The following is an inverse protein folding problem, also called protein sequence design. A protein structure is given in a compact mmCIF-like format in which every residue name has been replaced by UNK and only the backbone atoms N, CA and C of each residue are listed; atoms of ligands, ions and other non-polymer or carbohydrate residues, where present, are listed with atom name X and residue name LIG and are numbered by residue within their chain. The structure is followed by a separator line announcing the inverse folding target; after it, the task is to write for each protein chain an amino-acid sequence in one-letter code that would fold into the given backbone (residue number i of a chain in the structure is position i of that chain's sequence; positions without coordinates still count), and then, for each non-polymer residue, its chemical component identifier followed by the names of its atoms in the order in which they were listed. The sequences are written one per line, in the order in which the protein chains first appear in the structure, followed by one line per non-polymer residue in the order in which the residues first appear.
data_IF_630286500885
#
_entry.id   IF_630286500885
#
_cell.length_a   1.000
_cell.length_b   1.000
_cell.length_c   1.000
_cell.angle_alpha   90.00
_cell.angle_beta   90.00
_cell.angle_gamma   90.00
#
_symmetry.space_group_name_H-M   'P 1'
#
loop_
_entity.id
_entity.type
_entity.pdbx_description
1 polymer ?
#
# COMPACT_ATOMS: atom_id res chain seq x y z
N UNK A 1 -9.92 13.72 -47.37
CA UNK A 1 -11.31 13.07 -48.25
C UNK A 1 -11.49 11.49 -47.81
N UNK A 2 -11.09 10.51 -49.22
CA UNK A 2 -10.66 9.36 -48.89
C UNK A 2 -10.12 8.44 -47.76
N UNK A 3 -9.43 9.13 -47.12
CA UNK A 3 -8.64 8.40 -46.04
C UNK A 3 -9.50 8.50 -44.52
N UNK A 4 -10.28 9.85 -44.72
CA UNK A 4 -11.02 10.29 -43.79
C UNK A 4 -12.38 9.15 -43.68
N UNK A 5 -12.74 9.05 -45.39
CA UNK A 5 -14.17 8.09 -44.65
C UNK A 5 -13.76 6.97 -44.92
N UNK A 6 -12.56 5.99 -44.65
CA UNK A 6 -12.08 4.72 -44.39
C UNK A 6 -12.01 4.45 -43.00
N UNK A 7 -11.23 5.67 -42.33
CA UNK A 7 -11.13 5.73 -41.35
C UNK A 7 -12.67 5.38 -40.10
N UNK A 8 -13.37 6.52 -40.90
CA UNK A 8 -14.78 6.68 -39.78
C UNK A 8 -15.32 5.20 -40.66
N UNK A 9 -15.12 4.79 -41.96
CA UNK A 9 -15.95 2.92 -41.69
C UNK A 9 -15.40 2.01 -40.50
N UNK A 10 -14.20 1.88 -40.41
CA UNK A 10 -13.36 1.05 -39.98
C UNK A 10 -13.47 1.08 -38.31
N UNK A 11 -13.69 2.57 -38.00
CA UNK A 11 -14.42 2.85 -36.53
C UNK A 11 -15.97 2.76 -36.35
N UNK A 12 -16.66 2.55 -37.18
CA UNK A 12 -18.07 1.98 -36.64
C UNK A 12 -18.28 -0.03 -36.73
N UNK A 13 -17.43 -0.52 -37.17
CA UNK A 13 -17.08 -1.87 -36.65
C UNK A 13 -16.19 -2.28 -35.36
N UNK A 14 -15.74 -1.11 -34.94
CA UNK A 14 -14.91 -1.22 -33.92
C UNK A 14 -15.59 -1.94 -32.36
N UNK A 15 -17.17 -1.80 -32.86
CA UNK A 15 -17.95 -1.97 -31.40
C UNK A 15 -18.20 -3.43 -31.48
N UNK A 16 -18.23 -3.87 -32.48
CA UNK A 16 -18.91 -4.81 -33.16
C UNK A 16 -17.52 -6.17 -33.08
N UNK A 17 -16.57 -5.74 -33.61
CA UNK A 17 -15.07 -6.43 -33.35
C UNK A 17 -14.64 -6.66 -31.59
N UNK A 18 -14.85 -5.43 -30.87
CA UNK A 18 -14.19 -5.48 -29.72
C UNK A 18 -15.75 -6.95 -28.68
N UNK A 19 -16.91 -6.22 -29.28
CA UNK A 19 -17.97 -7.14 -28.79
C UNK A 19 -18.08 -9.03 -28.86
N UNK A 20 -17.30 -9.14 -30.31
CA UNK A 20 -16.72 -10.54 -30.97
C UNK A 20 -15.77 -10.60 -30.16
N UNK A 21 -14.85 -10.14 -29.30
CA UNK A 21 -13.53 -10.39 -28.79
C UNK A 21 -12.78 -10.74 -29.74
N UNK A 22 -12.62 -10.42 -31.19
CA UNK A 22 -11.48 -9.93 -32.33
C UNK A 22 -10.60 -8.91 -31.64
N UNK A 23 -9.53 -8.73 -30.17
CA UNK A 23 -9.00 -7.88 -29.73
C UNK A 23 -7.60 -7.11 -30.51
N UNK A 24 -7.10 -7.92 -31.44
CA UNK A 24 -6.10 -7.96 -32.36
C UNK A 24 -6.34 -6.73 -33.34
N UNK A 25 -7.51 -7.20 -34.07
CA UNK A 25 -8.13 -6.56 -35.42
C UNK A 25 -8.11 -5.11 -34.78
N UNK A 26 -9.18 -4.75 -33.25
CA UNK A 26 -9.38 -3.75 -32.64
C UNK A 26 -8.39 -3.06 -32.28
N UNK A 27 -7.30 -3.14 -31.77
CA UNK A 27 -6.34 -2.66 -31.37
C UNK A 27 -5.61 -2.26 -32.62
N UNK A 28 -5.40 -2.72 -33.99
CA UNK A 28 -4.78 -2.52 -35.52
C UNK A 28 -5.41 -1.14 -35.56
N UNK A 29 -7.04 -0.81 -35.89
CA UNK A 29 -7.63 0.13 -36.05
C UNK A 29 -7.36 1.47 -35.27
N UNK A 30 -7.70 0.88 -34.14
CA UNK A 30 -7.46 1.81 -33.37
C UNK A 30 -6.09 3.00 -32.56
N UNK A 31 -5.10 1.83 -32.91
CA UNK A 31 -3.66 1.94 -33.26
C UNK A 31 -3.62 2.94 -34.28
N UNK A 32 -3.73 3.03 -35.87
CA UNK A 32 -4.15 3.94 -36.59
C UNK A 32 -4.98 4.90 -36.34
N UNK A 33 -5.86 5.08 -35.70
CA UNK A 33 -6.87 6.44 -35.85
C UNK A 33 -6.32 7.49 -34.38
N UNK A 34 -5.69 6.96 -33.53
CA UNK A 34 -5.59 7.41 -32.36
C UNK A 34 -3.86 8.29 -32.91
N UNK A 35 -3.63 7.53 -33.70
CA UNK A 35 -1.83 8.37 -34.61
C UNK A 35 -2.54 9.56 -35.27
N UNK A 36 -3.39 9.83 -35.72
CA UNK A 36 -3.64 11.22 -37.03
C UNK A 36 -4.13 11.80 -35.55
N UNK A 37 -3.72 13.12 -35.92
CA UNK A 37 -3.89 14.60 -35.55
C UNK A 37 -5.00 14.77 -35.46
N UNK A 38 -5.27 15.58 -34.20
CA UNK A 38 -6.94 16.24 -34.22
C UNK A 38 -7.10 17.02 -35.41
N UNK A 39 -7.34 16.03 -36.29
CA UNK A 39 -8.18 16.79 -37.64
C UNK A 39 -9.83 17.40 -37.27
N UNK A 40 -9.56 18.44 -37.06
CA UNK A 40 -10.91 19.42 -36.57
C UNK A 40 -11.78 18.84 -37.90
N UNK A 41 -12.06 17.93 -38.91
CA UNK A 41 -12.87 17.72 -39.50
C UNK A 41 -14.52 18.05 -38.82
N UNK A 42 -15.27 19.18 -38.22
CA UNK A 42 -16.73 19.23 -37.87
C UNK A 42 -18.09 18.83 -39.21
N UNK A 43 -17.03 17.95 -39.83
CA UNK A 43 -18.41 17.45 -41.15
C UNK A 43 -18.24 15.60 -40.99
N UNK A 44 -17.40 15.63 -40.24
CA UNK A 44 -17.67 13.76 -39.99
C UNK A 44 -18.79 13.02 -38.91
N UNK A 45 -19.52 12.13 -38.90
CA UNK A 45 -20.26 12.09 -37.72
C UNK A 45 -19.04 10.94 -36.90
N UNK A 46 -18.77 11.57 -35.43
CA UNK A 46 -18.18 11.01 -34.81
C UNK A 46 -18.37 9.76 -33.97
N UNK A 47 -18.48 8.25 -34.84
CA UNK A 47 -18.95 6.77 -34.12
C UNK A 47 -18.47 7.13 -33.16
N UNK A 48 -17.23 7.15 -32.70
CA UNK A 48 -16.77 6.81 -31.23
C UNK A 48 -15.63 7.64 -31.30
N UNK A 49 -15.92 8.32 -29.96
CA UNK A 49 -15.41 9.42 -29.27
C UNK A 49 -14.12 9.26 -28.67
N UNK A 50 -13.10 10.21 -28.60
CA UNK A 50 -11.72 9.96 -28.65
C UNK A 50 -11.23 9.09 -27.14
N UNK A 51 -12.26 9.54 -26.46
CA UNK A 51 -11.95 8.75 -24.75
C UNK A 51 -11.88 7.24 -24.86
N UNK A 52 -13.36 7.31 -25.71
CA UNK A 52 -13.83 5.91 -26.02
C UNK A 52 -13.03 5.31 -26.78
N UNK A 53 -12.39 5.24 -27.54
CA UNK A 53 -10.86 4.98 -28.85
C UNK A 53 -9.93 4.44 -27.46
N UNK A 54 -10.00 5.37 -26.58
CA UNK A 54 -8.61 5.13 -25.95
C UNK A 54 -9.17 4.02 -24.46
N UNK A 55 -10.53 3.63 -24.33
CA UNK A 55 -10.73 2.84 -23.17
C UNK A 55 -11.05 1.61 -24.10
N UNK A 56 -11.36 1.58 -25.45
CA UNK A 56 -11.40 0.28 -25.94
C UNK A 56 -10.41 -0.70 -26.17
N UNK A 57 -8.72 0.44 -26.64
CA UNK A 57 -7.79 0.12 -27.04
C UNK A 57 -7.21 -0.67 -25.53
N UNK A 58 -7.31 0.02 -24.96
CA UNK A 58 -6.48 -0.38 -23.41
C UNK A 58 -7.01 -1.77 -22.55
N UNK A 59 -8.15 -1.90 -22.99
CA UNK A 59 -8.89 -3.44 -22.83
C UNK A 59 -8.83 -3.87 -23.71
N UNK A 60 -8.78 -4.13 -24.89
CA UNK A 60 -8.00 -4.98 -25.60
C UNK A 60 -6.43 -5.31 -25.66
N UNK A 61 -5.70 -4.37 -25.32
CA UNK A 61 -4.63 -4.60 -24.76
C UNK A 61 -4.68 -5.46 -23.66
N UNK A 62 -5.39 -5.20 -23.05
CA UNK A 62 -5.59 -5.99 -21.53
C UNK A 62 -5.59 -7.55 -21.63
N UNK A 63 -6.76 -7.56 -22.44
CA UNK A 63 -7.62 -9.29 -22.58
C UNK A 63 -6.42 -9.97 -23.51
N UNK A 64 -5.77 -9.30 -24.48
CA UNK A 64 -3.94 -9.50 -25.16
C UNK A 64 -3.03 -9.84 -23.82
N UNK A 65 -3.51 -9.76 -22.88
CA UNK A 65 -2.39 -9.84 -21.86
C UNK A 65 -0.90 -8.93 -22.62
N UNK A 66 -1.14 -7.92 -23.25
CA UNK A 66 0.04 -7.58 -23.91
C UNK A 66 0.06 -6.02 -22.89
N UNK A 67 0.63 -6.12 -21.37
CA UNK A 67 1.26 -5.13 -20.80
C UNK A 67 1.66 -3.77 -20.94
N UNK A 68 2.84 -4.41 -22.29
CA UNK A 68 3.60 -3.61 -22.56
C UNK A 68 3.03 -2.35 -23.61
N UNK A 69 2.16 -2.41 -24.60
CA UNK A 69 1.35 -1.88 -25.12
C UNK A 69 -0.09 -0.95 -24.57
N UNK A 70 -0.49 -1.64 -23.68
CA UNK A 70 -1.42 -0.90 -23.10
C UNK A 70 -0.51 -0.28 -21.82
N UNK A 71 0.54 0.17 -21.06
CA UNK A 71 1.36 1.13 -20.43
C UNK A 71 1.64 2.08 -21.58
N UNK A 72 2.11 1.52 -22.90
CA UNK A 72 2.61 2.63 -23.98
C UNK A 72 1.13 3.80 -24.07
N UNK A 73 -0.28 2.83 -24.38
CA UNK A 73 -1.26 4.02 -24.55
C UNK A 73 -1.99 4.25 -22.91
N UNK A 74 -1.92 3.62 -21.97
CA UNK A 74 -2.19 4.46 -20.65
C UNK A 74 -1.52 5.62 -20.92
N UNK A 75 0.32 5.44 -20.94
CA UNK A 75 0.97 6.91 -20.60
C UNK A 75 0.58 7.93 -21.51
N UNK A 76 0.38 7.55 -23.13
CA UNK A 76 -0.12 8.85 -24.10
C UNK A 76 -1.88 8.84 -23.70
N UNK A 77 -2.36 8.59 -22.93
CA UNK A 77 -4.01 8.93 -22.79
C UNK A 77 -3.56 9.81 -21.40
N UNK A 78 -3.03 9.57 -20.39
CA UNK A 78 -2.25 10.24 -19.24
C UNK A 78 -2.73 11.54 -19.56
N UNK A 79 -1.23 11.77 -20.49
CA UNK A 79 -0.79 13.15 -21.32
C UNK A 79 -1.92 14.00 -21.72
N UNK A 80 -2.73 13.05 -22.73
CA UNK A 80 -4.09 13.95 -23.60
C UNK A 80 -4.94 14.51 -21.97
N UNK A 81 -5.45 13.30 -21.76
CA UNK A 81 -6.38 13.68 -20.57
C UNK A 81 -6.01 14.68 -19.58
N UNK A 82 -5.02 14.73 -19.03
CA UNK A 82 -4.19 16.18 -18.30
C UNK A 82 -4.62 17.34 -19.03
N UNK A 83 -4.25 17.45 -20.33
CA UNK A 83 -4.41 18.56 -21.39
C UNK A 83 -5.55 18.74 -21.71
N UNK A 84 -6.41 17.91 -21.70
CA UNK A 84 -7.71 17.90 -21.78
C UNK A 84 -8.64 18.63 -20.38
N UNK A 85 -8.44 18.34 -19.20
CA UNK A 85 -8.87 18.84 -17.64
C UNK A 85 -8.33 20.30 -17.70
N UNK A 86 -7.35 20.71 -18.18
CA UNK A 86 -6.52 21.90 -18.25
C UNK A 86 -7.47 23.05 -18.53
N UNK A 87 -8.04 22.61 -20.31
CA UNK A 87 -8.52 23.51 -20.84
C UNK A 87 -9.64 23.37 -21.19
N UNK A 88 -10.24 22.33 -19.92
CA UNK A 88 -11.66 22.02 -20.45
C UNK A 88 -12.28 23.11 -19.43
N UNK A 89 -13.76 23.34 -19.31
CA UNK A 89 -14.12 24.20 -18.57
C UNK A 89 -14.55 23.65 -16.93
N UNK A 90 -15.21 24.14 -16.13
CA UNK A 90 -15.27 23.43 -14.66
C UNK A 90 -16.28 22.31 -14.54
N UNK A 91 -17.59 22.45 -15.34
CA UNK A 91 -18.14 21.62 -15.66
C UNK A 91 -18.04 19.88 -16.68
N UNK A 92 -17.00 20.17 -17.49
CA UNK A 92 -16.42 18.77 -17.73
C UNK A 92 -15.20 18.44 -17.00
N UNK A 93 -14.24 19.75 -16.55
CA UNK A 93 -13.04 18.92 -15.62
C UNK A 93 -13.39 17.92 -14.78
N UNK A 94 -14.53 17.71 -14.13
CA UNK A 94 -14.89 16.77 -13.24
C UNK A 94 -14.75 15.23 -13.96
N UNK A 95 -15.01 15.05 -15.32
CA UNK A 95 -15.05 13.87 -15.97
C UNK A 95 -13.67 13.74 -16.31
N UNK A 96 -13.09 14.64 -17.10
CA UNK A 96 -11.15 14.14 -17.08
C UNK A 96 -10.92 13.92 -16.00
N UNK A 97 -10.98 14.73 -14.68
CA UNK A 97 -10.24 14.36 -13.61
C UNK A 97 -10.98 12.37 -13.11
N UNK A 98 -11.83 11.85 -13.05
CA UNK A 98 -12.07 10.46 -13.32
C UNK A 98 -11.81 9.98 -14.67
N UNK A 99 -11.33 10.22 -15.73
CA UNK A 99 -10.41 9.60 -16.87
C UNK A 99 -9.28 9.51 -16.49
N UNK A 100 -8.54 10.72 -15.87
CA UNK A 100 -7.50 10.47 -15.16
C UNK A 100 -7.01 9.50 -14.27
N UNK A 101 -7.97 9.35 -12.81
CA UNK A 101 -7.88 8.90 -11.83
C UNK A 101 -7.75 6.93 -11.95
N UNK A 102 -8.97 6.77 -13.21
CA UNK A 102 -9.59 5.45 -13.99
C UNK A 102 -7.71 4.89 -14.40
N UNK A 103 -7.41 5.65 -15.60
CA UNK A 103 -6.04 5.54 -16.33
C UNK A 103 -4.77 5.00 -15.42
N UNK A 104 -4.63 6.15 -13.98
CA UNK A 104 -3.48 6.11 -13.34
C UNK A 104 -4.08 4.45 -12.62
N UNK A 105 -4.91 3.97 -12.11
CA UNK A 105 -4.86 2.71 -11.59
C UNK A 105 -4.59 1.64 -12.41
N UNK A 106 -4.85 1.67 -13.85
CA UNK A 106 -4.69 0.72 -14.51
C UNK A 106 -3.20 0.51 -15.17
N UNK A 107 -2.03 1.66 -14.43
CA UNK A 107 -0.56 1.58 -14.82
C UNK A 107 0.06 0.51 -14.29
N UNK A 108 -0.07 -0.67 -14.49
CA UNK A 108 0.82 -1.88 -13.53
C UNK A 108 2.42 -2.37 -13.59
N UNK A 109 2.39 -1.65 -14.77
CA UNK A 109 3.93 -1.47 -15.20
C UNK A 109 4.53 -0.16 -15.48
N UNK A 110 5.62 -0.19 -15.25
CA UNK A 110 6.86 1.07 -15.61
C UNK A 110 8.00 0.79 -17.01
N UNK A 111 7.96 -0.33 -17.68
CA UNK A 111 9.01 -0.66 -18.74
C UNK A 111 8.38 0.55 -19.68
N UNK A 112 8.69 1.44 -20.03
CA UNK A 112 8.46 2.39 -20.98
C UNK A 112 10.15 2.67 -21.52
N UNK A 113 10.38 3.25 -22.75
CA UNK A 113 11.33 3.92 -23.30
C UNK A 113 11.51 5.01 -22.88
N UNK A 114 12.95 5.66 -22.77
CA UNK A 114 13.23 6.95 -21.95
C UNK A 114 11.94 8.03 -21.72
N UNK A 115 11.65 8.64 -23.49
CA UNK A 115 11.16 9.49 -24.11
C UNK A 115 9.40 9.09 -23.23
N UNK A 116 8.75 8.19 -23.29
CA UNK A 116 7.35 8.10 -22.83
C UNK A 116 8.05 7.52 -21.31
N UNK A 117 9.15 7.98 -20.99
CA UNK A 117 9.11 7.75 -19.42
C UNK A 117 9.64 9.09 -18.57
N UNK A 118 10.10 9.78 -19.29
CA UNK A 118 10.13 11.32 -19.13
C UNK A 118 8.75 11.72 -19.05
N UNK A 119 7.95 11.45 -20.33
CA UNK A 119 6.85 12.71 -20.20
C UNK A 119 6.10 11.86 -19.66
N UNK A 120 5.72 10.53 -18.82
CA UNK A 120 4.74 9.91 -18.04
C UNK A 120 5.44 11.28 -16.73
N UNK A 121 6.53 11.05 -16.23
CA UNK A 121 7.36 11.62 -14.90
C UNK A 121 6.79 13.10 -15.17
N UNK A 122 6.69 13.53 -16.17
CA UNK A 122 6.40 15.11 -16.17
C UNK A 122 5.07 14.88 -16.14
N UNK A 123 4.04 14.75 -16.39
CA UNK A 123 2.87 14.46 -16.22
C UNK A 123 2.48 13.56 -14.85
N UNK A 124 2.94 12.89 -14.06
CA UNK A 124 2.86 12.57 -13.14
C UNK A 124 2.76 13.47 -11.68
N UNK A 125 4.40 14.29 -12.24
CA UNK A 125 4.83 15.54 -11.15
C UNK A 125 3.64 16.70 -11.35
N UNK A 126 3.07 16.49 -12.88
CA UNK A 126 2.21 18.15 -13.19
C UNK A 126 1.24 17.66 -12.49
N UNK A 127 0.27 16.61 -12.04
CA UNK A 127 -0.79 16.33 -11.09
C UNK A 127 -0.60 16.62 -10.17
N UNK A 128 0.53 15.92 -9.29
CA UNK A 128 1.04 16.39 -7.91
C UNK A 128 1.22 17.53 -7.51
N UNK A 129 1.64 18.98 -8.60
CA UNK A 129 1.41 20.10 -8.18
C UNK A 129 0.29 20.62 -8.31
N UNK A 130 -0.54 20.45 -9.36
CA UNK A 130 -1.69 20.57 -9.41
C UNK A 130 -2.69 20.22 -7.85
N UNK A 131 -2.52 19.08 -7.40
CA UNK A 131 -3.09 18.93 -6.01
C UNK A 131 -2.16 19.50 -5.14
N UNK A 132 -1.61 20.32 -4.89
CA UNK A 132 -0.16 21.27 -4.01
C UNK A 132 -0.94 22.03 -4.31
N UNK A 133 -0.82 22.75 -5.46
CA UNK A 133 -2.11 23.87 -5.72
C UNK A 133 -3.11 24.15 -4.61
N UNK A 134 -3.74 23.30 -4.22
CA UNK A 134 -4.93 23.64 -3.63
C UNK A 134 -4.59 24.29 -2.29
N UNK A 135 -5.54 24.78 -1.58
CA UNK A 135 -5.04 25.29 -0.23
C UNK A 135 -5.31 24.63 1.16
N UNK A 136 -4.28 24.25 2.07
CA UNK A 136 -4.00 23.40 3.18
C UNK A 136 -5.34 23.33 3.58
N UNK A 137 -6.25 23.96 3.68
CA UNK A 137 -7.92 24.09 4.57
C UNK A 137 -8.76 23.30 2.89
N UNK A 138 -8.55 22.64 1.61
CA UNK A 138 -9.43 22.28 0.97
C UNK A 138 -9.66 20.59 1.60
N UNK A 139 -10.87 20.91 1.66
CA UNK A 139 -11.82 19.23 2.04
C UNK A 139 -11.71 18.57 0.17
N UNK A 140 -11.71 18.84 -0.55
CA UNK A 140 -11.56 18.58 -2.23
C UNK A 140 -10.14 18.57 -2.88
N UNK A 141 -10.11 16.83 -3.32
CA UNK A 141 -8.48 16.94 -3.67
C UNK A 141 -8.57 17.21 -5.70
N UNK A 142 -7.84 17.94 -6.27
CA UNK A 142 -7.80 18.21 -7.50
C UNK A 142 -7.20 16.56 -8.52
N UNK A 143 -7.95 15.97 -9.03
CA UNK A 143 -7.34 14.87 -9.73
C UNK A 143 -7.50 13.95 -7.88
N UNK A 144 -8.77 12.88 -7.87
CA UNK A 144 -8.60 12.24 -6.91
C UNK A 144 -7.92 10.89 -6.72
N UNK A 145 -6.73 10.73 -6.41
CA UNK A 145 -5.74 9.65 -6.41
C UNK A 145 -4.46 10.05 -5.99
N UNK A 146 -4.22 8.87 -5.06
CA UNK A 146 -2.78 8.98 -4.64
C UNK A 146 -2.10 8.19 -5.77
N UNK A 147 -2.13 7.65 -6.41
CA UNK A 147 -1.72 6.86 -7.65
C UNK A 147 -0.54 7.36 -7.91
N UNK A 148 -0.23 9.02 -8.41
CA UNK A 148 0.65 9.58 -9.02
C UNK A 148 2.38 9.48 -8.56
N UNK A 149 1.80 9.17 -6.77
CA UNK A 149 2.95 9.45 -5.75
C UNK A 149 3.43 7.72 -5.78
N UNK A 150 2.70 7.22 -6.07
CA UNK A 150 2.77 5.57 -5.76
C UNK A 150 3.85 5.27 -7.19
N UNK A 151 3.39 5.56 -8.43
CA UNK A 151 4.34 5.67 -9.81
C UNK A 151 5.50 6.18 -9.81
N UNK A 152 5.65 7.76 -9.52
CA UNK A 152 6.67 8.13 -9.34
C UNK A 152 8.09 7.30 -8.34
N UNK A 153 7.62 6.74 -7.27
CA UNK A 153 8.11 5.96 -6.02
C UNK A 153 8.34 4.35 -6.96
N UNK A 154 7.81 3.71 -8.04
CA UNK A 154 7.82 2.57 -9.00
C UNK A 154 8.87 3.02 -9.80
N UNK A 155 8.64 4.17 -10.54
CA UNK A 155 9.65 4.60 -11.59
C UNK A 155 11.36 5.19 -10.80
N UNK A 156 11.72 5.53 -9.70
CA UNK A 156 12.29 6.42 -8.61
C UNK A 156 12.87 4.95 -8.57
N UNK A 157 12.58 3.96 -8.12
CA UNK A 157 13.11 2.57 -7.16
C UNK A 157 13.66 1.93 -8.42
N UNK A 158 13.17 1.73 -10.06
CA UNK A 158 13.54 0.56 -10.85
C UNK A 158 14.63 1.65 -11.62
N UNK A 159 14.93 3.01 -11.44
CA UNK A 159 16.36 3.54 -12.18
C UNK A 159 17.49 3.75 -10.23
N UNK A 160 16.64 3.18 -9.45
CA UNK A 160 17.97 3.26 -8.12
C UNK A 160 18.13 1.95 -8.54
N UNK A 161 17.76 0.52 -8.52
CA UNK A 161 17.79 -0.82 -8.88
C UNK A 161 18.77 -0.56 -10.18
N UNK A 162 18.73 -0.49 -11.22
CA UNK A 162 19.46 0.20 -12.82
C UNK A 162 20.65 0.49 -12.17
N UNK A 163 20.87 1.64 -11.19
CA UNK A 163 22.17 2.23 -11.41
C UNK A 163 23.35 1.42 -10.15
N UNK A 164 22.50 0.46 -9.40
CA UNK A 164 23.34 -0.73 -8.63
C UNK A 164 23.72 -1.57 -9.61
N UNK A 165 23.00 -2.46 -10.28
CA UNK A 165 22.94 -3.20 -11.28
C UNK A 165 24.36 -2.83 -12.06
N UNK A 166 24.06 -1.50 -12.67
CA UNK A 166 25.33 -1.01 -13.73
C UNK A 166 26.43 -0.89 -12.19
N UNK A 167 26.50 -0.44 -11.39
CA UNK A 167 27.41 -0.18 -10.64
C UNK A 167 28.15 -1.70 -10.38
N UNK A 168 27.83 -2.75 -10.36
CA UNK A 168 28.00 -3.76 -9.97
C UNK A 168 28.20 -4.04 -8.15
N UNK A 169 27.73 -3.05 -8.05
CA UNK A 169 27.36 -3.50 -6.11
C UNK A 169 26.26 -4.32 -6.18
N UNK A 170 26.52 -5.44 -5.42
CA UNK A 170 25.82 -6.11 -4.77
C UNK A 170 24.95 -5.64 -3.49
N UNK A 171 23.90 -6.50 -3.11
CA UNK A 171 22.76 -6.30 -2.12
C UNK A 171 23.89 -5.84 -0.51
N UNK A 172 25.18 -6.76 -0.56
CA UNK A 172 25.70 -6.40 0.86
C UNK A 172 26.37 -5.26 0.69
N UNK A 173 27.45 -4.96 -0.13
CA UNK A 173 27.97 -3.59 -0.34
C UNK A 173 27.51 -2.15 0.10
N UNK A 174 26.21 -2.31 0.31
CA UNK A 174 25.45 -1.06 1.20
C UNK A 174 24.90 -1.62 2.53
N UNK A 175 25.30 -2.14 3.07
CA UNK A 175 24.98 -2.48 4.78
C UNK A 175 25.90 -1.25 5.12
N UNK A 176 27.36 -0.83 4.93
CA UNK A 176 27.91 0.28 5.42
C UNK A 176 26.87 1.84 4.93
N UNK A 177 25.79 1.91 3.91
CA UNK A 177 25.30 3.13 3.63
C UNK A 177 23.87 3.15 4.50
N UNK A 178 24.00 3.73 6.02
CA UNK A 178 23.11 3.99 6.15
C UNK A 178 22.26 5.49 6.52
N UNK A 179 21.83 5.51 4.79
CA UNK A 179 21.00 6.31 4.48
C UNK A 179 19.48 6.07 3.26
N UNK A 180 18.55 6.42 3.64
CA UNK A 180 16.86 6.38 3.71
C UNK A 180 17.38 6.44 1.88
N UNK A 181 16.60 5.67 1.12
CA UNK A 181 16.67 5.96 -0.39
C UNK A 181 16.13 7.02 -0.87
N UNK A 182 16.33 7.73 -1.62
CA UNK A 182 15.33 9.08 -2.40
C UNK A 182 14.06 8.36 -2.83
N UNK A 183 13.54 6.71 -3.23
CA UNK A 183 12.33 6.29 -3.84
C UNK A 183 11.40 6.18 -1.89
N UNK A 184 12.18 6.21 -0.86
CA UNK A 184 11.21 6.30 -0.20
C UNK A 184 11.33 7.01 0.75
N UNK A 185 11.97 8.52 0.16
CA UNK A 185 12.17 9.68 0.67
C UNK A 185 10.79 10.44 0.35
N UNK A 186 10.52 10.36 -1.44
CA UNK A 186 9.25 10.32 -1.98
C UNK A 186 8.37 10.37 -1.64
N UNK A 187 8.00 8.84 -0.78
CA UNK A 187 6.76 8.37 -0.42
C UNK A 187 6.54 9.68 0.93
N UNK A 188 7.79 9.07 1.94
CA UNK A 188 7.20 10.27 3.23
C UNK A 188 6.93 11.33 2.90
N UNK A 189 7.69 12.05 1.95
CA UNK A 189 7.31 13.36 1.22
C UNK A 189 5.75 13.72 1.17
N UNK A 190 5.48 12.45 0.11
CA UNK A 190 3.79 12.66 -0.35
C UNK A 190 2.65 12.40 0.94
N UNK A 191 3.27 11.36 1.59
CA UNK A 191 2.50 11.63 3.36
C UNK A 191 2.63 12.81 3.56
N UNK A 192 3.61 13.58 4.00
CA UNK A 192 3.37 14.84 4.35
C UNK A 192 2.55 15.49 3.88
N UNK A 193 2.90 15.99 2.70
CA UNK A 193 2.47 16.98 1.49
C UNK A 193 0.71 16.62 1.31
N UNK A 194 -0.39 15.44 1.91
CA UNK A 194 -1.61 15.28 1.74
C UNK A 194 -1.74 15.14 2.92
N UNK A 195 -1.28 14.70 4.07
CA UNK A 195 -1.63 14.79 5.36
C UNK A 195 -1.71 16.31 5.97
N UNK A 196 -1.25 17.33 5.76
CA UNK A 196 -1.43 18.60 5.50
C UNK A 196 -3.21 18.74 5.12
N UNK A 197 -3.28 18.35 4.65
CA UNK A 197 -5.00 18.52 3.65
C UNK A 197 -5.82 17.30 4.62
N UNK A 198 -5.56 16.77 5.10
CA UNK A 198 -6.34 15.14 5.50
C UNK A 198 -6.53 14.50 4.55
N UNK A 199 -5.53 14.65 3.20
CA UNK A 199 -5.94 13.27 2.33
C UNK A 199 -4.90 12.03 2.20
N UNK A 200 -4.09 11.75 3.54
CA UNK A 200 -3.23 10.80 3.70
C UNK A 200 -4.34 9.34 3.30
N UNK A 201 -5.17 9.50 3.44
CA UNK A 201 -6.11 8.51 3.61
C UNK A 201 -6.96 8.16 2.83
N UNK A 202 -6.77 8.82 1.62
CA UNK A 202 -7.55 8.54 0.59
C UNK A 202 -7.36 7.56 -0.34
N UNK A 203 -8.37 6.96 -0.84
CA UNK A 203 -8.29 5.33 -1.57
C UNK A 203 -8.18 4.74 -0.90
N UNK A 204 -8.74 4.92 0.43
CA UNK A 204 -8.44 3.55 1.32
C UNK A 204 -7.05 3.30 2.04
N UNK A 205 -6.76 4.89 2.06
CA UNK A 205 -4.73 4.84 2.34
C UNK A 205 -4.18 4.29 1.73
N UNK A 206 -4.28 3.97 0.14
CA UNK A 206 -3.43 2.96 -0.76
C UNK A 206 -1.85 3.25 -0.36
N UNK A 207 -1.59 4.85 -0.37
CA UNK A 207 -0.09 5.21 -0.11
C UNK A 207 0.52 4.91 0.77
N UNK A 208 -0.14 4.88 1.94
CA UNK A 208 0.04 4.42 3.58
C UNK A 208 0.72 2.74 3.06
N UNK A 209 -0.52 2.21 3.02
CA UNK A 209 -0.15 1.11 2.91
C UNK A 209 1.05 0.23 1.77
N UNK A 210 1.31 1.06 0.70
CA UNK A 210 2.28 1.03 0.02
C UNK A 210 3.22 1.29 0.39
N UNK A 211 3.45 2.46 1.11
CA UNK A 211 4.30 2.97 2.00
C UNK A 211 5.02 1.50 2.86
N UNK A 212 3.89 0.96 3.98
CA UNK A 212 4.11 0.16 4.54
C UNK A 212 4.99 -0.80 4.31
N UNK A 213 4.51 -1.80 3.37
CA UNK A 213 4.86 -2.71 2.68
C UNK A 213 6.67 -2.24 1.84
N UNK A 214 6.73 -1.50 1.31
CA UNK A 214 7.80 -0.85 0.69
C UNK A 214 9.16 -0.34 1.80
N UNK A 215 8.62 -0.02 3.52
CA UNK A 215 9.46 -0.10 4.40
C UNK A 215 10.08 -0.72 5.14
N UNK A 216 9.21 -1.85 5.32
CA UNK A 216 8.86 -3.50 6.33
C UNK A 216 10.53 -3.99 5.87
N UNK A 217 10.36 -4.38 4.18
CA UNK A 217 11.73 -4.76 4.33
C UNK A 217 13.00 -4.78 4.29
N UNK A 218 13.14 -3.23 4.53
CA UNK A 218 14.40 -2.22 4.76
C UNK A 218 14.16 -1.75 6.15
N UNK A 219 13.75 -1.96 6.66
CA UNK A 219 13.82 -2.08 8.24
C UNK A 219 13.82 -3.19 8.76
N UNK A 220 14.14 -4.42 8.07
CA UNK A 220 14.22 -5.90 8.68
C UNK A 220 15.96 -5.90 8.55
N UNK A 221 16.46 -5.27 7.43
CA UNK A 221 17.86 -4.92 6.95
C UNK A 221 18.83 -4.19 7.79
N UNK A 222 18.10 -2.83 8.43
CA UNK A 222 18.99 -1.97 8.74
C UNK A 222 19.63 -2.40 10.35
N UNK A 223 20.50 -2.20 10.28
CA UNK A 223 20.86 -2.34 12.05
C UNK A 223 20.28 -1.67 12.92
N UNK A 224 20.04 -2.24 14.39
CA UNK A 224 18.96 -1.59 15.58
C UNK A 224 19.71 -0.31 16.23
N UNK A 225 20.90 -0.12 15.50
CA UNK A 225 21.19 1.16 15.84
C UNK A 225 21.65 2.58 14.46
N UNK A 226 20.89 2.18 13.75
CA UNK A 226 21.35 3.33 12.47
C UNK A 226 19.96 4.34 12.88
N UNK A 227 20.36 5.32 12.26
CA UNK A 227 19.71 6.59 12.11
C UNK A 227 18.58 6.56 11.25
N UNK A 228 18.72 6.18 9.89
CA UNK A 228 17.54 5.70 8.72
C UNK A 228 16.42 4.76 9.64
N UNK A 229 16.52 3.48 10.53
CA UNK A 229 15.70 2.82 11.21
C UNK A 229 15.00 3.58 12.26
N UNK A 230 15.46 4.53 12.97
CA UNK A 230 15.14 5.20 14.05
C UNK A 230 13.96 6.40 12.90
N UNK A 231 14.40 7.04 12.31
CA UNK A 231 13.73 8.35 11.34
C UNK A 231 12.44 7.11 10.52
N UNK A 232 12.65 5.98 9.85
CA UNK A 232 11.91 5.37 9.36
C UNK A 232 10.50 4.98 10.47
N UNK A 233 11.09 3.98 11.59
CA UNK A 233 10.07 4.03 12.72
C UNK A 233 9.38 4.93 13.10
N UNK A 234 10.16 6.54 13.26
CA UNK A 234 9.08 7.58 12.97
C UNK A 234 7.68 7.94 12.17
N UNK A 235 8.23 7.43 10.67
CA UNK A 235 7.06 7.56 9.48
C UNK A 235 6.44 6.60 9.86
N UNK A 236 6.62 5.77 10.05
CA UNK A 236 5.57 4.11 9.99
C UNK A 236 4.82 4.57 11.73
N UNK A 237 5.11 5.15 12.51
CA UNK A 237 4.20 5.58 13.74
C UNK A 237 3.59 6.46 13.10
N UNK A 238 3.57 7.52 12.54
CA UNK A 238 2.95 8.75 11.64
C UNK A 238 2.44 7.98 10.80
N UNK A 239 2.19 6.97 10.28
CA UNK A 239 1.15 5.93 8.99
C UNK A 239 0.21 5.50 9.73
N UNK A 240 0.65 4.66 10.75
CA UNK A 240 -0.55 4.04 11.63
C UNK A 240 -1.73 4.83 12.41
N UNK A 241 -0.47 6.08 12.93
CA UNK A 241 -1.35 7.30 13.98
C UNK A 241 -2.50 8.13 12.52
N UNK A 242 -2.17 8.11 11.39
CA UNK A 242 -3.08 8.80 10.45
C UNK A 242 -4.40 7.61 9.92
N UNK A 243 -3.40 6.10 9.81
CA UNK A 243 -4.34 4.66 9.88
C UNK A 243 -5.96 4.42 10.70
N UNK A 244 -5.42 4.60 12.15
CA UNK A 244 -5.88 4.14 12.98
C UNK A 244 -6.29 4.87 14.21
N UNK A 245 -5.78 5.96 14.32
CA UNK A 245 -5.77 6.70 15.51
C UNK A 245 -5.13 6.08 16.91
N UNK A 246 -4.34 5.41 16.27
CA UNK A 246 -3.26 4.28 17.37
C UNK A 246 -1.97 5.45 18.05
N UNK A 247 -3.04 5.93 19.44
CA UNK A 247 -1.87 6.35 19.83
C UNK A 247 -1.80 5.73 21.32
N UNK A 248 -0.19 5.83 21.36
CA UNK A 248 0.54 5.27 22.75
C UNK A 248 -0.12 6.22 23.73
N UNK A 249 0.53 5.99 24.44
CA UNK A 249 -0.56 6.80 26.00
C UNK A 249 0.36 8.34 25.87
N UNK A 250 1.35 8.52 25.33
CA UNK A 250 1.61 9.53 25.26
C UNK A 250 1.84 9.88 23.74
N UNK A 251 1.32 10.95 23.24
CA UNK A 251 1.76 11.16 22.03
C UNK A 251 3.13 11.66 21.73
N UNK A 252 3.76 10.89 20.91
CA UNK A 252 5.15 11.01 20.51
C UNK A 252 5.30 12.49 19.61
N UNK A 253 6.49 12.82 20.14
CA UNK A 253 6.97 14.37 19.89
C UNK A 253 7.09 14.55 18.14
N UNK A 254 7.17 13.53 17.44
CA UNK A 254 7.48 13.26 16.03
C UNK A 254 5.71 13.08 15.34
N UNK A 255 5.02 12.89 16.21
CA UNK A 255 3.63 12.62 15.61
C UNK A 255 2.41 14.26 15.36
N UNK A 256 2.46 14.11 14.00
CA UNK A 256 1.63 15.33 13.51
C UNK A 256 0.26 15.15 13.72
N UNK A 257 -0.80 15.71 14.17
CA UNK A 257 -2.26 15.96 13.28
C UNK A 257 -2.59 15.96 12.11
N UNK A 258 -2.87 15.02 11.31
CA UNK A 258 -2.93 15.44 9.96
C UNK A 258 -5.02 15.12 9.50
N UNK A 259 -5.69 15.29 11.26
CA UNK A 259 -7.26 15.97 11.12
C UNK A 259 -8.11 14.40 10.56
N UNK A 260 -7.56 13.02 10.00
CA UNK A 260 -7.94 12.09 8.91
C UNK A 260 -9.04 11.14 10.43
N UNK A 261 -9.81 10.81 9.74
CA UNK A 261 -10.70 9.86 10.31
C UNK A 261 -10.03 8.60 10.54
N UNK A 262 -9.11 8.29 10.05
CA UNK A 262 -8.29 6.85 9.30
C UNK A 262 -9.43 5.68 8.88
N UNK A 263 -9.12 4.50 9.05
CA UNK A 263 -9.85 3.25 8.93
C UNK A 263 -9.78 2.65 10.16
N UNK A 264 -11.27 1.66 9.77
CA UNK A 264 -11.59 0.69 10.94
C UNK A 264 -10.20 -0.41 11.16
N UNK A 265 -9.45 -0.43 12.44
CA UNK A 265 -8.98 -1.63 12.85
C UNK A 265 -9.58 -2.93 12.31
N UNK A 266 -8.99 -3.58 11.58
CA UNK A 266 -9.48 -4.70 11.21
C UNK A 266 -8.73 -5.91 11.89
N UNK A 267 -9.12 -7.05 11.71
CA UNK A 267 -8.30 -8.20 12.50
C UNK A 267 -7.02 -8.89 11.08
N UNK A 268 -7.28 -8.38 9.69
CA UNK A 268 -6.69 -8.40 9.00
C UNK A 268 -5.25 -6.97 9.02
N UNK A 269 -6.05 -5.87 9.30
CA UNK A 269 -5.15 -4.67 9.73
C UNK A 269 -3.98 -4.66 10.65
N UNK A 270 -4.86 -5.55 11.82
CA UNK A 270 -4.22 -5.88 13.29
C UNK A 270 -2.46 -6.43 13.37
N UNK A 271 -2.91 -7.46 12.46
CA UNK A 271 -1.82 -8.00 11.84
C UNK A 271 -0.69 -7.56 11.76
N UNK A 272 -1.05 -6.68 10.81
CA UNK A 272 0.18 -5.84 10.04
C UNK A 272 0.61 -4.67 11.25
N UNK A 273 0.04 -4.34 11.86
CA UNK A 273 0.31 -3.35 13.40
C UNK A 273 0.91 -4.23 14.27
N UNK A 274 0.97 -5.73 14.35
CA UNK A 274 1.74 -6.35 15.46
C UNK A 274 3.14 -6.11 15.01
N UNK A 275 3.23 -6.87 13.26
CA UNK A 275 4.26 -7.58 12.46
C UNK A 275 5.52 -6.27 12.91
N UNK A 276 4.98 -4.86 12.77
CA UNK A 276 5.93 -3.70 12.81
C UNK A 276 6.41 -3.30 13.94
N UNK A 277 5.78 -3.88 15.14
CA UNK A 277 5.52 -3.48 16.59
C UNK A 277 7.00 -4.51 17.45
N UNK A 278 6.56 -5.81 16.94
CA UNK A 278 7.22 -6.85 17.27
C UNK A 278 8.42 -6.96 17.50
N UNK A 279 9.28 -7.17 18.81
CA UNK A 279 10.65 -6.82 18.77
C UNK A 279 11.40 -7.98 17.64
N UNK A 280 12.55 -7.84 16.95
CA UNK A 280 13.13 -8.65 16.34
C UNK A 280 13.38 -9.97 16.89
N UNK A 281 13.88 -10.24 17.81
CA UNK A 281 13.79 -11.06 18.98
C UNK A 281 13.01 -11.37 20.20
N UNK A 282 12.65 -12.51 19.79
CA UNK A 282 11.91 -12.94 21.33
C UNK A 282 12.59 -12.72 22.42
N UNK A 283 11.64 -12.24 23.93
CA UNK A 283 12.68 -12.16 25.51
C UNK A 283 13.19 -13.50 25.56
N UNK A 284 13.96 -14.13 26.29
CA UNK A 284 13.94 -15.35 27.29
C UNK A 284 13.52 -14.47 28.73
N UNK A 285 13.59 -15.81 29.55
CA UNK A 285 12.67 -15.28 31.03
C UNK A 285 13.55 -14.21 31.77
N UNK A 286 14.92 -14.43 30.98
CA UNK A 286 15.47 -13.42 31.85
C UNK A 286 16.24 -12.04 31.21
N UNK A 287 15.73 -12.38 30.27
CA UNK A 287 15.76 -10.86 28.91
C UNK A 287 15.20 -9.27 29.64
N UNK A 288 16.08 -8.27 29.54
CA UNK A 288 15.76 -7.24 30.05
C UNK A 288 16.23 -6.48 28.25
N UNK A 289 16.21 -5.12 28.72
CA UNK A 289 15.83 -3.95 26.93
C UNK A 289 15.04 -4.55 26.14
N UNK A 290 15.66 -4.35 24.95
CA UNK A 290 14.94 -3.77 23.06
C UNK A 290 14.31 -4.79 22.95
N UNK A 291 14.32 -6.18 23.39
CA UNK A 291 13.63 -7.76 23.56
C UNK A 291 12.34 -7.60 23.74
N UNK A 292 12.58 -6.89 24.88
CA UNK A 292 11.25 -6.12 25.74
C UNK A 292 10.05 -5.74 25.47
N UNK A 293 8.72 -5.56 25.34
CA UNK A 293 7.37 -4.75 24.93
C UNK A 293 7.73 -4.06 26.28
N UNK A 294 7.07 -2.67 25.84
CA UNK A 294 6.96 -1.69 26.48
C UNK A 294 5.31 -1.62 27.48
N UNK A 295 4.95 -0.70 27.99
CA UNK A 295 3.62 -0.68 28.55
C UNK A 295 2.70 0.07 27.84
N UNK A 296 3.56 0.94 26.55
CA UNK A 296 2.59 1.11 25.43
C UNK A 296 2.24 0.53 24.27
N UNK A 297 3.70 -0.50 23.79
CA UNK A 297 3.14 -1.88 23.15
C UNK A 297 2.29 -3.07 23.84
N UNK A 298 2.06 -3.00 25.01
CA UNK A 298 1.52 -3.58 25.74
C UNK A 298 -0.25 -3.51 25.57
N UNK A 299 -0.40 -1.85 26.01
CA UNK A 299 -1.46 -1.57 25.63
C UNK A 299 -2.08 -1.57 24.48
N UNK A 300 -1.59 -1.35 23.36
CA UNK A 300 -1.32 -1.99 21.54
C UNK A 300 -2.11 -3.33 21.69
N UNK A 301 -1.20 -4.68 22.20
CA UNK A 301 -1.18 -5.63 21.58
C UNK A 301 -2.36 -6.54 22.63
N UNK A 302 -2.55 -5.41 23.68
CA UNK A 302 -4.03 -5.57 24.54
C UNK A 302 -5.45 -5.12 23.24
N UNK A 303 -5.16 -4.23 22.87
CA UNK A 303 -6.32 -3.87 21.53
C UNK A 303 -6.45 -4.81 20.95
N UNK A 304 -5.10 -5.18 20.41
CA UNK A 304 -5.52 -5.88 19.12
C UNK A 304 -5.87 -7.61 19.07
N UNK A 305 -5.50 -8.07 20.33
CA UNK A 305 -5.80 -9.20 20.45
C UNK A 305 -7.71 -9.15 20.88
N UNK A 306 -8.41 -8.48 21.41
CA UNK A 306 -9.80 -8.34 21.00
C UNK A 306 -10.24 -8.19 19.24
N UNK A 307 -9.50 -8.40 18.39
CA UNK A 307 -9.88 -8.55 16.99
C UNK A 307 -9.67 -9.70 16.43
N UNK A 308 -8.85 -10.67 17.44
CA UNK A 308 -8.48 -12.29 17.37
C UNK A 308 -9.96 -12.94 16.99
N UNK A 309 -10.45 -13.30 16.09
CA UNK A 309 -11.49 -14.30 15.42
C UNK A 309 -11.62 -15.60 16.69
N UNK A 310 -13.08 -15.88 16.85
CA UNK A 310 -13.20 -16.15 17.99
C UNK A 310 -13.05 -18.14 17.69
N UNK A 311 -12.79 -18.35 16.44
CA UNK A 311 -12.23 -19.97 15.34
C UNK A 311 -10.25 -20.07 16.03
N UNK A 312 -9.73 -18.68 15.79
CA UNK A 312 -8.77 -18.45 16.53
C UNK A 312 -8.14 -18.35 17.72
N UNK A 313 -9.38 -17.80 18.64
CA UNK A 313 -9.00 -16.96 19.70
C UNK A 313 -8.83 -18.03 21.10
N UNK A 314 -7.14 -18.22 21.35
CA UNK A 314 -6.51 -18.87 22.10
C UNK A 314 -7.48 -19.22 23.38
N UNK A 315 -8.69 -18.28 23.63
CA UNK A 315 -9.05 -18.25 24.98
C UNK A 315 -10.55 -19.70 24.76
N UNK A 316 -10.75 -20.33 23.85
CA UNK A 316 -11.56 -21.17 23.78
C UNK A 316 -10.80 -22.56 24.55
N UNK A 317 -9.76 -23.03 24.04
CA UNK A 317 -8.92 -23.86 25.21
C UNK A 317 -8.73 -24.09 26.53
N UNK A 318 -9.07 -22.59 27.25
CA UNK A 318 -8.55 -22.14 28.79
C UNK A 318 -9.20 -23.31 29.53
N UNK A 319 -10.40 -23.80 29.13
CA UNK A 319 -11.15 -24.88 30.04
C UNK A 319 -10.59 -26.32 29.96
N UNK A 320 -9.92 -26.83 28.64
CA UNK A 320 -9.44 -27.92 28.42
C UNK A 320 -7.58 -27.96 29.24
N UNK A 321 -7.23 -27.03 28.68
CA UNK A 321 -5.91 -26.39 29.69
C UNK A 321 -6.04 -26.68 30.66
N UNK A 322 -6.79 -25.90 31.16
CA UNK A 322 -6.77 -26.03 33.01
C UNK A 322 -7.13 -26.78 33.57
N UNK A 323 -8.08 -28.18 32.76
CA UNK A 323 -8.25 -29.51 33.24
C UNK A 323 -6.99 -29.86 33.04
N UNK A 324 -6.45 -30.49 31.87
CA UNK A 324 -4.61 -30.52 31.80
C UNK A 324 -4.10 -30.67 32.66
N UNK A 325 -3.85 -29.37 33.19
CA UNK A 325 -2.47 -28.53 33.98
C UNK A 325 -3.15 -29.63 35.60
N UNK A 326 -4.43 -29.76 35.79
CA UNK A 326 -5.00 -29.58 37.18
C UNK A 326 -4.70 -31.11 37.37
N UNK A 327 -4.39 -31.93 36.19
CA UNK A 327 -4.59 -33.33 36.21
C UNK A 327 -6.05 -34.15 35.93
N UNK A 328 -6.84 -33.34 35.76
CA UNK A 328 -8.12 -33.98 35.17
C UNK A 328 -8.22 -34.59 33.89
N UNK A 329 -7.54 -34.50 33.01
CA UNK A 329 -7.21 -35.08 31.67
C UNK A 329 -6.13 -35.67 31.24
N UNK A 330 -5.57 -36.49 30.78
CA UNK A 330 -4.10 -36.89 30.44
C UNK A 330 -3.32 -36.20 29.18
N UNK A 331 -4.55 -36.16 28.21
CA UNK A 331 -3.68 -35.62 27.06
C UNK A 331 -3.99 -34.01 26.84
N UNK A 332 -2.80 -33.47 26.24
CA UNK A 332 -2.43 -31.86 26.21
C UNK A 332 -3.70 -31.58 24.80
N UNK A 333 -4.56 -30.76 25.29
CA UNK A 333 -5.96 -30.31 24.23
C UNK A 333 -5.08 -29.90 23.10
N UNK A 334 -5.86 -30.10 22.11
CA UNK A 334 -4.84 -29.77 20.54
C UNK A 334 -5.68 -28.72 19.95
N UNK A 335 -5.03 -27.75 19.59
CA UNK A 335 -5.57 -26.34 18.87
C UNK A 335 -5.55 -26.47 17.74
N UNK A 336 -6.95 -26.79 17.29
CA UNK A 336 -7.48 -27.24 15.79
C UNK A 336 -7.44 -26.45 14.79
N UNK A 337 -7.32 -24.76 15.35
CA UNK A 337 -7.25 -23.78 14.65
C UNK A 337 -6.35 -22.65 15.08
N UNK A 338 -4.91 -22.46 14.90
CA UNK A 338 -3.88 -21.69 15.45
C UNK A 338 -4.01 -20.43 14.83
N UNK A 339 -3.03 -19.15 15.59
CA UNK A 339 -3.16 -17.90 15.09
C UNK A 339 -2.29 -17.92 13.90
N UNK A 340 -1.84 -16.96 13.08
CA UNK A 340 -1.24 -16.97 11.74
C UNK A 340 0.65 -16.78 12.33
N UNK A 341 1.10 -17.88 11.66
CA UNK A 341 2.67 -17.55 12.14
C UNK A 341 3.31 -16.22 12.21
N UNK A 342 2.65 -15.23 11.07
CA UNK A 342 3.52 -13.41 11.73
C UNK A 342 2.66 -12.94 12.84
N UNK A 343 1.78 -13.30 13.47
CA UNK A 343 1.19 -13.54 15.18
C UNK A 343 0.90 -14.20 16.50
N UNK A 344 1.81 -15.55 15.61
CA UNK A 344 1.63 -16.25 17.59
C UNK A 344 1.82 -15.77 18.57
N UNK A 345 3.01 -14.60 18.13
CA UNK A 345 3.92 -14.84 19.46
C UNK A 345 3.47 -13.77 20.29
N UNK A 346 1.84 -13.05 19.80
CA UNK A 346 1.47 -12.07 20.40
C UNK A 346 1.38 -12.53 21.73
N UNK A 347 0.84 -13.37 22.19
CA UNK A 347 0.07 -13.88 23.48
C UNK A 347 1.49 -13.83 25.02
N UNK A 348 2.58 -14.55 23.69
CA UNK A 348 3.84 -14.95 24.71
C UNK A 348 4.94 -13.43 24.78
N UNK A 349 4.67 -12.33 24.46
CA UNK A 349 5.07 -11.07 24.66
C UNK A 349 4.10 -10.17 25.44
N UNK A 350 2.57 -10.83 25.63
CA UNK A 350 1.70 -9.69 26.96
C UNK A 350 2.35 -11.01 27.87
N UNK A 351 2.20 -12.27 27.57
CA UNK A 351 2.73 -13.07 28.74
C UNK A 351 3.94 -12.76 29.98
N UNK A 352 4.97 -12.79 28.91
CA UNK A 352 6.87 -12.56 29.66
C UNK A 352 6.16 -10.69 30.29
N UNK A 353 5.56 -9.74 29.28
CA UNK A 353 5.49 -8.55 30.18
C UNK A 353 4.85 -8.35 31.33
N UNK A 354 3.53 -8.94 31.49
CA UNK A 354 2.87 -9.30 32.93
C UNK A 354 3.35 -9.89 33.93
N UNK A 355 4.30 -11.31 33.72
CA UNK A 355 5.27 -11.83 34.29
C UNK A 355 6.38 -10.72 35.12
N UNK A 356 6.66 -10.32 34.32
CA UNK A 356 8.01 -9.36 34.80
C UNK A 356 7.57 -7.87 35.96
N UNK A 357 6.14 -7.41 35.29
CA UNK A 357 5.67 -6.72 35.78
C UNK A 357 4.89 -7.22 37.52
N UNK A 358 4.82 -8.36 37.65
CA UNK A 358 3.89 -8.81 38.67
C UNK A 358 2.63 -8.49 38.20
N UNK A 359 1.77 -8.88 37.84
CA UNK A 359 0.50 -8.36 36.87
C UNK A 359 -0.45 -10.01 37.04
N UNK A 360 0.58 -10.91 36.99
CA UNK A 360 -0.06 -12.39 35.83
C UNK A 360 -1.58 -12.63 36.36
N UNK A 361 -1.79 -12.12 38.09
CA UNK A 361 -2.93 -12.65 38.54
C UNK A 361 -3.93 -11.65 38.09
N UNK A 362 -4.39 -10.31 37.59
CA UNK A 362 -5.19 -9.90 36.68
C UNK A 362 -5.84 -9.92 35.54
N UNK A 363 -5.30 -10.98 34.79
CA UNK A 363 -4.89 -10.75 33.02
C UNK A 363 -4.83 -12.42 33.40
N UNK A 364 -5.69 -13.16 33.32
CA UNK A 364 -6.34 -14.59 33.30
C UNK A 364 -5.89 -15.24 31.91
N UNK A 365 -6.52 -14.78 30.78
CA UNK A 365 -6.15 -15.12 29.28
C UNK A 365 -5.18 -15.06 28.85
N UNK A 366 -4.43 -14.49 29.78
CA UNK A 366 -2.35 -14.56 29.17
C UNK A 366 -1.74 -15.25 30.79
N UNK A 367 -2.36 -15.62 31.63
CA UNK A 367 -1.69 -16.84 32.12
C UNK A 367 -1.14 -18.39 31.85
N UNK A 368 -1.99 -18.58 30.28
CA UNK A 368 -1.54 -19.80 30.27
C UNK A 368 -0.49 -19.58 28.80
N UNK A 369 -0.44 -18.68 28.43
CA UNK A 369 0.54 -18.85 27.09
C UNK A 369 2.36 -18.89 27.44
N UNK A 370 2.66 -19.13 27.95
CA UNK A 370 3.86 -18.27 28.74
C UNK A 370 4.96 -19.44 28.33
N UNK A 371 4.66 -20.59 27.08
CA UNK A 371 5.52 -21.46 26.04
C UNK A 371 4.56 -22.06 25.07
N UNK A 372 4.85 -21.07 24.00
CA UNK A 372 4.78 -21.88 22.69
C UNK A 372 6.34 -21.87 22.17
N UNK A 373 7.20 -22.81 21.95
CA UNK A 373 8.27 -22.87 21.12
C UNK A 373 8.26 -24.30 20.49
N UNK A 374 6.88 -24.67 19.36
CA UNK A 374 7.65 -26.06 18.39
C UNK A 374 7.51 -27.22 19.37
N UNK A 375 5.94 -27.20 20.05
CA UNK A 375 5.29 -28.31 20.73
C UNK A 375 6.82 -29.24 21.35
N UNK A 376 6.65 -28.84 23.17
CA UNK A 376 6.43 -29.34 24.64
C UNK A 376 6.44 -28.98 25.91
N UNK A 377 6.04 -28.99 26.16
CA UNK A 377 5.86 -29.07 28.25
C UNK A 377 5.23 -27.50 28.67
N UNK A 378 4.53 -27.72 29.74
CA UNK A 378 3.67 -26.93 30.29
C UNK A 378 4.49 -26.16 31.89
N UNK A 379 3.60 -25.14 32.34
CA UNK A 379 3.65 -24.51 34.13
C UNK A 379 5.33 -23.61 34.09
N UNK A 380 4.67 -23.06 35.14
CA UNK A 380 3.64 -22.86 36.51
C UNK A 380 3.89 -21.26 36.76
N UNK A 381 2.65 -20.57 36.92
CA UNK A 381 2.56 -19.39 37.70
C UNK A 381 1.01 -19.64 38.89
N UNK A 382 1.30 -19.44 40.13
CA UNK A 382 0.05 -19.65 40.68
C UNK A 382 -0.44 -18.01 40.98
#
# INVERSE_FOLDING_TARGET
MILVLNRNKNLAEVWELHSTGSFEDVTEILAESLRGENDNSDTAEIVISRPMQFALILDSYWHLANYKECLRWSEIWLFESLSHYRNSSDEERPQFATMIVNTLQGIVSYCLTPEKRTRLIQTLSSIICHQMEAPENSPEMPIESVAPWILLHHIIKYDEEMKMKKAGKTCHELEDEDEIPPSLKMLFQGHEYLGRRSWCCFNEGALLFHTLNTVYPVMQKLSQESESLTTISQQVDQIFYCLYGQQKKNKGRHIIDHNVLGLAMTWNRAQQVFIFTKPRSLPSYDSSGRCCISSDTEYLYAKLIKLVPDECNPNRLLDEMTKYIEGQINDVPRNSSPLPAEVEDIYYLLAHFYFRNKSWVTNKSVTFFFFIPRIRQIIFVL
#
